data_IF_545070346442
#
_entry.id   IF_545070346442
#
_cell.length_a   1.000
_cell.length_b   1.000
_cell.length_c   1.000
_cell.angle_alpha   90.00
_cell.angle_beta   90.00
_cell.angle_gamma   90.00
#
_symmetry.space_group_name_H-M   'P 1'
#
loop_
_entity.id
_entity.type
_entity.pdbx_description
1 polymer ?
#
# COMPACT_ATOMS: atom_id res chain seq x y z
N UNK A 1 19.84 10.67 23.67
CA UNK A 1 19.41 11.88 23.50
C UNK A 1 19.18 12.31 21.47
N UNK A 2 20.54 12.58 21.57
CA UNK A 2 20.62 13.05 19.93
C UNK A 2 20.35 11.62 19.30
N UNK A 3 20.76 10.63 19.47
CA UNK A 3 20.23 9.60 18.69
C UNK A 3 18.56 9.13 18.65
N UNK A 4 17.89 9.16 19.82
CA UNK A 4 16.94 9.28 20.01
C UNK A 4 16.06 10.36 18.97
N UNK A 5 16.38 11.42 18.81
CA UNK A 5 15.49 12.49 17.92
C UNK A 5 15.74 11.88 16.63
N UNK A 6 17.56 11.78 16.30
CA UNK A 6 17.56 11.36 14.73
C UNK A 6 16.42 9.62 14.23
N UNK A 7 16.10 9.19 15.06
CA UNK A 7 15.38 8.05 14.98
C UNK A 7 13.62 8.26 14.86
N UNK A 8 13.85 9.08 15.40
CA UNK A 8 12.04 9.12 15.65
C UNK A 8 12.09 10.25 14.43
N UNK A 9 12.73 11.21 13.51
CA UNK A 9 13.48 12.03 12.53
C UNK A 9 13.16 10.82 11.14
N UNK A 10 13.42 9.58 10.82
CA UNK A 10 13.40 8.67 9.71
C UNK A 10 12.26 8.27 9.87
N UNK A 11 11.23 7.44 10.43
CA UNK A 11 9.99 7.22 10.81
C UNK A 11 9.22 8.65 10.39
N UNK A 12 9.20 9.79 11.20
CA UNK A 12 8.31 10.98 11.08
C UNK A 12 8.68 11.55 9.47
N UNK A 13 9.75 11.45 8.94
CA UNK A 13 9.85 11.96 7.53
C UNK A 13 9.45 11.03 6.43
N UNK A 14 9.28 9.45 6.76
CA UNK A 14 8.63 8.59 5.59
C UNK A 14 7.43 8.97 6.18
N UNK A 15 6.48 8.74 7.32
CA UNK A 15 4.83 9.06 7.37
C UNK A 15 4.70 10.48 6.81
N UNK A 16 5.35 11.29 6.96
CA UNK A 16 5.13 12.60 6.48
C UNK A 16 5.00 12.94 4.57
N UNK A 17 6.09 12.26 3.96
CA UNK A 17 5.95 11.51 2.82
C UNK A 17 4.49 11.15 2.44
N UNK A 18 4.40 10.60 3.00
CA UNK A 18 3.23 9.50 3.18
C UNK A 18 2.17 10.14 2.68
N UNK A 19 1.66 10.94 3.75
CA UNK A 19 0.71 11.95 4.08
C UNK A 19 0.51 12.93 2.56
N UNK A 20 2.10 13.51 2.79
CA UNK A 20 2.10 14.28 1.20
C UNK A 20 1.08 14.07 0.11
N UNK A 21 1.97 12.55 -0.04
CA UNK A 21 1.71 11.64 -1.47
C UNK A 21 -0.28 11.83 -1.44
N UNK A 22 -0.41 11.13 -0.22
CA UNK A 22 -2.40 11.45 -0.27
C UNK A 22 -2.92 12.71 -0.08
N UNK A 23 -2.70 13.55 -0.02
CA UNK A 23 -2.91 14.52 0.03
C UNK A 23 -2.71 15.48 -1.48
N UNK A 24 -1.79 15.35 -2.08
CA UNK A 24 -1.73 15.42 -3.29
C UNK A 24 -2.72 14.66 -4.39
N UNK A 25 -2.62 13.33 -4.12
CA UNK A 25 -3.82 12.31 -5.07
C UNK A 25 -4.87 12.67 -4.63
N UNK A 26 -5.48 13.12 -3.37
CA UNK A 26 -6.97 13.57 -3.47
C UNK A 26 -7.13 14.73 -3.67
N UNK A 27 -6.33 15.96 -4.01
CA UNK A 27 -6.40 16.68 -4.17
C UNK A 27 -6.53 17.40 -5.96
N UNK A 28 -6.01 16.13 -6.83
CA UNK A 28 -5.92 16.03 -8.05
C UNK A 28 -7.09 15.52 -8.72
N UNK A 29 -7.50 14.40 -7.67
CA UNK A 29 -8.33 13.43 -8.28
C UNK A 29 -9.51 12.96 -6.78
N UNK A 30 -9.94 14.18 -6.18
CA UNK A 30 -11.15 14.07 -5.06
C UNK A 30 -12.68 13.78 -5.58
N UNK A 31 -13.03 13.17 -6.47
CA UNK A 31 -14.30 12.68 -6.90
C UNK A 31 -13.79 10.88 -6.94
N UNK A 32 -12.22 10.70 -7.31
CA UNK A 32 -12.39 9.18 -7.73
C UNK A 32 -11.91 8.68 -6.23
N UNK A 33 -11.37 9.74 -5.60
CA UNK A 33 -10.55 9.09 -4.13
C UNK A 33 -11.74 8.99 -3.20
N UNK A 34 -13.15 9.80 -2.75
CA UNK A 34 -13.75 9.79 -2.27
C UNK A 34 -15.01 8.82 -2.59
N UNK A 35 -15.20 8.32 -3.99
CA UNK A 35 -15.94 7.06 -4.36
C UNK A 35 -15.06 5.84 -4.14
N UNK A 36 -13.55 5.79 -4.35
CA UNK A 36 -12.93 4.68 -3.64
C UNK A 36 -12.78 4.23 -1.81
N UNK A 37 -13.30 5.19 -1.02
CA UNK A 37 -13.41 5.44 0.13
C UNK A 37 -14.52 4.72 0.95
N UNK A 38 -15.76 4.90 -0.37
CA UNK A 38 -17.19 4.36 -0.12
C UNK A 38 -17.19 2.39 -0.33
N UNK A 39 -15.81 2.39 -1.18
CA UNK A 39 -15.86 0.66 -1.31
C UNK A 39 -16.24 0.04 -0.04
N UNK A 40 -16.18 0.44 1.08
CA UNK A 40 -16.47 -0.16 2.67
C UNK A 40 -17.60 -0.72 2.87
N UNK A 41 -18.51 0.37 2.27
CA UNK A 41 -20.00 0.92 2.11
C UNK A 41 -20.81 -0.22 0.48
N UNK A 42 -20.51 0.31 -0.58
CA UNK A 42 -20.78 0.01 -1.22
C UNK A 42 -19.90 -0.27 -2.70
N UNK A 43 -20.08 -1.37 -3.54
CA UNK A 43 -19.20 -1.66 -4.77
C UNK A 43 -19.40 -0.81 -5.58
N UNK A 44 -20.33 0.59 -5.70
CA UNK A 44 -20.62 1.17 -6.56
C UNK A 44 -19.30 1.72 -7.23
N UNK A 45 -17.99 1.91 -6.78
CA UNK A 45 -17.14 2.00 -6.83
C UNK A 45 -16.18 1.17 -8.39
N UNK A 46 -16.09 -0.06 -7.76
CA UNK A 46 -16.01 -1.29 -8.52
C UNK A 46 -16.63 -1.79 -9.87
N UNK A 47 -18.09 -0.95 -9.85
CA UNK A 47 -18.57 -0.49 -10.77
C UNK A 47 -18.37 0.28 -11.80
N UNK A 48 -18.26 1.61 -11.60
CA UNK A 48 -17.94 1.99 -12.24
C UNK A 48 -16.86 2.10 -12.40
N UNK A 49 -15.67 1.62 -12.11
CA UNK A 49 -14.35 1.42 -12.85
C UNK A 49 -14.07 -0.25 -13.14
N UNK A 50 -14.94 -1.31 -13.49
CA UNK A 50 -15.23 -2.07 -13.53
C UNK A 50 -14.10 -2.34 -14.65
N UNK A 51 -14.30 -1.67 -16.12
CA UNK A 51 -13.65 -2.10 -16.83
C UNK A 51 -12.34 -0.60 -17.16
N UNK A 52 -11.51 -0.10 -16.61
CA UNK A 52 -10.65 0.85 -16.26
C UNK A 52 -9.74 -0.07 -16.00
N UNK A 53 -8.51 0.09 -16.85
CA UNK A 53 -7.05 -1.08 -17.26
C UNK A 53 -6.61 -0.14 -15.41
N UNK A 54 -6.41 -0.99 -14.84
CA UNK A 54 -5.60 -0.38 -13.57
C UNK A 54 -4.43 0.51 -13.84
N UNK A 55 -3.79 -0.16 -14.65
CA UNK A 55 -2.18 0.13 -15.19
C UNK A 55 -2.06 1.44 -15.16
N UNK A 56 -3.06 2.36 -15.44
CA UNK A 56 -2.11 3.69 -16.38
C UNK A 56 -2.58 5.40 -15.73
N UNK A 57 -2.87 4.74 -14.79
CA UNK A 57 -3.59 6.38 -13.74
C UNK A 57 -2.18 6.20 -13.11
N UNK A 58 -1.77 7.51 -12.78
CA UNK A 58 -0.99 8.04 -11.90
C UNK A 58 -1.15 8.02 -10.31
N UNK A 59 -2.82 8.05 -10.15
CA UNK A 59 -3.42 8.05 -8.77
C UNK A 59 -3.52 6.59 -8.67
N UNK A 60 -3.81 5.65 -9.15
CA UNK A 60 -3.46 4.24 -8.38
C UNK A 60 -2.55 3.39 -8.29
N UNK A 61 -1.55 3.77 -9.07
CA UNK A 61 0.18 3.30 -8.88
C UNK A 61 0.56 4.27 -7.46
N UNK A 62 0.11 5.87 -7.22
CA UNK A 62 0.79 6.31 -5.98
C UNK A 62 -0.09 5.54 -4.35
N UNK A 63 -1.42 5.45 -4.99
CA UNK A 63 -1.80 4.50 -3.90
C UNK A 63 -1.45 3.08 -3.67
N UNK A 64 -0.87 2.66 -4.55
CA UNK A 64 -0.09 0.87 -4.25
C UNK A 64 1.13 1.10 -3.80
N UNK A 65 2.12 2.30 -4.39
CA UNK A 65 3.30 2.45 -3.17
C UNK A 65 2.89 3.24 -2.11
N UNK A 66 1.50 3.96 -1.30
CA UNK A 66 1.46 3.96 -0.68
C UNK A 66 1.38 3.10 0.79
N UNK A 67 0.66 1.76 0.16
CA UNK A 67 0.43 0.60 0.72
C UNK A 67 1.34 -0.08 1.03
N UNK A 68 2.32 -0.33 -0.30
CA UNK A 68 3.83 -0.87 0.17
C UNK A 68 4.67 -0.14 0.94
N UNK A 69 4.74 0.78 1.14
CA UNK A 69 5.70 1.13 1.77
C UNK A 69 5.12 1.01 3.30
N UNK A 70 4.01 1.85 3.54
CA UNK A 70 3.00 1.63 5.05
C UNK A 70 3.00 0.34 5.59
N UNK A 71 3.05 -0.71 4.86
CA UNK A 71 3.20 -2.37 5.66
C UNK A 71 4.34 -2.71 5.30
N UNK A 72 5.32 -2.46 4.87
CA UNK A 72 6.75 -2.16 5.00
C UNK A 72 7.33 -2.12 6.63
N UNK A 73 6.18 -0.58 6.60
CA UNK A 73 6.68 0.54 8.04
C UNK A 73 6.56 -0.75 9.40
N UNK A 74 5.27 -0.99 8.93
CA UNK A 74 4.66 -1.91 9.82
C UNK A 74 4.95 -3.34 9.94
N UNK A 75 5.65 -3.58 9.61
CA UNK A 75 6.49 -4.99 9.13
C UNK A 75 7.84 -4.69 10.17
N UNK A 76 8.43 -3.95 9.73
CA UNK A 76 9.83 -3.31 10.35
C UNK A 76 9.76 -2.71 11.60
N UNK A 77 8.31 -2.20 12.11
CA UNK A 77 8.42 -1.95 13.39
C UNK A 77 8.28 -2.64 14.31
N UNK A 78 6.89 -3.84 13.89
CA UNK A 78 6.73 -5.49 14.58
C UNK A 78 8.05 -6.28 14.65
N UNK A 79 8.82 -6.46 13.93
CA UNK A 79 10.07 -6.89 14.24
C UNK A 79 11.26 -6.13 15.18
N UNK A 80 11.02 -4.32 15.47
CA UNK A 80 12.24 -4.13 16.03
C UNK A 80 11.30 -4.06 17.25
N UNK A 81 9.95 -4.26 17.65
CA UNK A 81 9.35 -4.62 19.09
C UNK A 81 9.20 -5.96 19.75
N UNK A 82 9.10 -6.93 18.54
CA UNK A 82 9.20 -8.26 18.99
C UNK A 82 10.52 -8.66 19.33
N UNK A 83 11.57 -8.27 18.56
CA UNK A 83 13.25 -8.60 19.21
C UNK A 83 13.89 -7.62 20.36
N UNK A 84 13.43 -6.98 20.81
CA UNK A 84 13.45 -6.28 22.25
C UNK A 84 14.40 -5.11 21.77
N UNK A 85 15.02 -4.58 20.92
CA UNK A 85 15.73 -4.08 20.28
C UNK A 85 15.17 -2.87 20.40
N UNK A 86 16.48 -1.61 21.12
CA UNK A 86 15.92 -0.37 20.91
C UNK A 86 15.94 0.36 19.39
N UNK A 87 14.86 1.22 19.18
CA UNK A 87 14.42 1.82 18.67
C UNK A 87 14.88 2.11 17.25
N UNK A 88 16.06 1.42 16.77
CA UNK A 88 16.90 1.97 15.90
C UNK A 88 16.54 1.92 14.30
N UNK A 89 16.25 2.83 13.85
CA UNK A 89 15.85 2.29 12.16
C UNK A 89 17.11 2.30 11.57
N UNK A 90 17.07 0.87 10.71
CA UNK A 90 18.15 0.32 10.02
C UNK A 90 17.38 0.92 8.78
N UNK A 91 17.89 1.55 7.53
CA UNK A 91 17.84 1.75 5.83
C UNK A 91 17.61 0.57 5.22
N UNK A 92 18.73 -0.19 5.54
CA UNK A 92 19.03 -1.21 4.26
C UNK A 92 18.14 -2.34 5.12
N UNK A 93 17.86 -3.06 6.25
CA UNK A 93 16.50 -3.47 6.25
C UNK A 93 15.16 -3.17 6.14
N UNK A 94 15.36 -1.84 6.14
CA UNK A 94 13.82 -1.54 5.89
C UNK A 94 13.44 -1.51 4.03
N UNK A 95 14.59 -1.77 3.51
CA UNK A 95 14.81 -1.42 1.89
C UNK A 95 14.20 -3.10 1.81
N UNK A 96 15.43 -3.69 2.51
CA UNK A 96 14.80 -5.28 2.28
C UNK A 96 13.65 -5.82 2.59
N UNK A 97 13.20 -5.40 3.51
CA UNK A 97 11.47 -5.75 3.50
C UNK A 97 10.73 -5.72 2.53
N UNK A 98 10.73 -3.84 2.05
CA UNK A 98 10.05 -3.40 0.56
C UNK A 98 10.50 -4.33 -0.07
N UNK A 99 11.25 -4.89 -0.51
CA UNK A 99 11.82 -5.35 -1.65
C UNK A 99 11.27 -6.64 -1.64
N UNK A 100 10.81 -7.61 -0.38
CA UNK A 100 10.91 -9.20 -0.27
C UNK A 100 8.79 -9.13 0.01
N UNK A 101 8.43 -7.37 0.44
CA UNK A 101 6.86 -7.29 -0.19
C UNK A 101 6.38 -7.16 -1.60
N UNK A 102 7.22 -6.47 -2.37
CA UNK A 102 7.16 -6.00 -3.49
C UNK A 102 7.14 -7.23 -4.67
N UNK A 103 8.13 -8.28 -4.21
CA UNK A 103 8.28 -9.69 -5.03
C UNK A 103 7.46 -10.17 -4.66
N UNK A 104 7.39 -10.49 -3.32
CA UNK A 104 5.99 -11.68 -2.81
C UNK A 104 4.77 -11.07 -4.10
N UNK A 105 4.35 -9.81 -3.54
CA UNK A 105 2.65 -9.36 -4.31
C UNK A 105 3.22 -9.27 -5.93
N UNK A 106 4.53 -9.39 -6.93
CA UNK A 106 4.47 -9.48 -8.15
C UNK A 106 4.20 -10.88 -8.59
N UNK A 107 4.82 -11.78 -7.64
CA UNK A 107 4.74 -13.39 -7.91
C UNK A 107 3.81 -13.50 -8.16
N UNK A 108 2.61 -13.23 -6.77
CA UNK A 108 1.44 -13.79 -6.34
C UNK A 108 0.75 -13.70 -7.62
N UNK A 109 0.51 -12.34 -7.93
CA UNK A 109 0.23 -11.61 -9.00
C UNK A 109 0.45 -12.39 -10.60
N UNK A 110 1.43 -12.55 -10.50
CA UNK A 110 1.87 -13.51 -11.66
C UNK A 110 1.32 -14.56 -11.95
N UNK A 111 1.42 -15.78 -10.93
CA UNK A 111 0.50 -17.24 -10.48
C UNK A 111 -0.71 -16.87 -10.66
N UNK A 112 -1.96 -15.75 -10.75
CA UNK A 112 -3.02 -15.97 -10.60
C UNK A 112 -3.22 -15.22 -12.36
N UNK A 113 -2.36 -14.48 -12.78
CA UNK A 113 -2.88 -14.10 -14.16
C UNK A 113 -2.22 -15.24 -14.99
N UNK A 114 -1.37 -16.56 -14.68
CA UNK A 114 -1.00 -17.81 -15.32
C UNK A 114 -2.15 -18.75 -14.77
N UNK A 115 -2.94 -18.83 -14.10
CA UNK A 115 -3.78 -19.77 -13.61
C UNK A 115 -4.72 -19.23 -14.54
N UNK A 116 -4.91 -17.84 -14.88
CA UNK A 116 -6.40 -17.33 -15.39
C UNK A 116 -6.03 -17.78 -17.03
N UNK A 117 -5.14 -17.64 -17.46
CA UNK A 117 -4.48 -18.22 -19.16
C UNK A 117 -5.18 -19.47 -18.87
N UNK A 118 -4.43 -20.50 -18.30
CA UNK A 118 -4.68 -21.74 -18.55
C UNK A 118 -6.24 -22.32 -18.39
N UNK A 119 -7.13 -21.78 -17.61
CA UNK A 119 -8.44 -21.92 -17.63
C UNK A 119 -9.79 -21.00 -18.50
N UNK A 120 -8.52 -20.21 -19.05
CA UNK A 120 -9.33 -19.15 -19.87
C UNK A 120 -10.82 -18.27 -19.19
N UNK A 121 -10.63 -17.71 -18.24
CA UNK A 121 -11.38 -17.04 -17.44
C UNK A 121 -10.71 -15.53 -16.75
N UNK A 122 -9.87 -15.40 -18.13
CA UNK A 122 -9.35 -13.86 -18.03
C UNK A 122 -10.51 -12.79 -17.76
N UNK A 123 -11.64 -12.56 -17.91
CA UNK A 123 -12.33 -11.51 -17.96
C UNK A 123 -12.27 -11.82 -16.23
N UNK A 124 -12.79 -13.19 -15.43
CA UNK A 124 -13.30 -12.64 -14.41
C UNK A 124 -11.57 -12.64 -13.35
N UNK A 125 -10.44 -12.13 -13.59
CA UNK A 125 -9.42 -12.75 -12.48
C UNK A 125 -8.54 -11.01 -13.25
N UNK A 126 -9.05 -10.38 -14.38
CA UNK A 126 -9.08 -8.75 -14.44
C UNK A 126 -10.00 -8.86 -13.23
N UNK A 127 -11.08 -8.72 -13.33
CA UNK A 127 -11.81 -7.88 -12.74
C UNK A 127 -11.11 -8.29 -11.06
N UNK A 128 -10.99 -9.35 -10.76
CA UNK A 128 -10.53 -9.66 -9.21
C UNK A 128 -9.25 -8.70 -8.91
N UNK A 129 -8.33 -8.74 -10.23
CA UNK A 129 -7.27 -8.93 -9.55
C UNK A 129 -7.44 -6.84 -9.53
N UNK A 130 -8.29 -6.20 -10.39
CA UNK A 130 -8.44 -4.20 -10.24
C UNK A 130 -8.88 -4.56 -8.83
N UNK A 131 -10.22 -5.14 -7.93
CA UNK A 131 -10.67 -5.28 -6.90
C UNK A 131 -9.73 -5.13 -5.81
N UNK A 132 -8.80 -6.49 -6.02
CA UNK A 132 -7.83 -6.96 -4.98
C UNK A 132 -6.33 -5.71 -5.18
N UNK A 133 -6.21 -4.83 -5.99
CA UNK A 133 -5.67 -3.60 -5.80
C UNK A 133 -6.15 -2.57 -5.31
N UNK A 134 -7.61 -2.22 -5.53
CA UNK A 134 -8.01 -1.18 -4.52
C UNK A 134 -8.19 -1.51 -3.24
N UNK A 135 -8.42 -2.79 -2.64
CA UNK A 135 -8.70 -3.20 -1.54
C UNK A 135 -7.40 -3.11 -0.47
N UNK A 136 -6.05 -3.54 -1.42
CA UNK A 136 -4.81 -2.98 -0.61
C UNK A 136 -4.71 -1.73 -0.58
N UNK A 137 -5.22 -0.63 -1.68
CA UNK A 137 -4.84 0.51 -1.17
C UNK A 137 -5.61 1.22 -0.45
N UNK A 138 -6.71 0.72 -0.37
CA UNK A 138 -7.66 0.95 1.12
C UNK A 138 -7.15 1.20 2.44
N UNK A 139 -6.45 -0.60 2.18
CA UNK A 139 -5.90 -0.95 3.83
C UNK A 139 -4.40 -0.23 3.92
N UNK A 140 -3.78 0.29 2.42
CA UNK A 140 -2.64 1.13 2.89
C UNK A 140 -3.06 2.57 3.92
N UNK A 141 -4.36 2.94 3.19
CA UNK A 141 -4.65 4.11 3.80
C UNK A 141 -5.04 3.75 5.32
N UNK A 142 -5.17 2.73 6.08
CA UNK A 142 -5.80 2.74 6.93
C UNK A 142 -4.26 2.17 8.11
N UNK A 143 -3.69 1.50 7.36
CA UNK A 143 -2.02 0.72 8.17
C UNK A 143 -1.13 1.91 8.48
N UNK A 144 -1.47 3.41 7.51
CA UNK A 144 -0.40 4.34 8.27
C UNK A 144 -0.67 4.94 9.27
N UNK A 145 -2.28 5.32 9.80
CA UNK A 145 -2.42 5.69 11.04
C UNK A 145 -2.10 4.77 12.17
N UNK A 146 -2.32 3.46 11.66
CA UNK A 146 -1.98 2.41 12.83
C UNK A 146 -0.41 2.51 12.93
N UNK A 147 0.66 2.61 11.99
CA UNK A 147 1.77 3.14 12.10
C UNK A 147 1.85 4.02 12.97
N UNK A 148 1.25 5.42 12.97
CA UNK A 148 1.64 6.38 14.17
C UNK A 148 1.29 6.46 14.92
N UNK A 149 0.21 5.37 15.39
CA UNK A 149 -0.27 5.01 16.74
C UNK A 149 1.00 3.92 17.83
N UNK A 150 1.40 3.25 16.79
CA UNK A 150 2.54 1.77 16.99
C UNK A 150 3.60 2.75 17.54
N UNK A 151 4.38 3.72 17.52
CA UNK A 151 5.41 4.80 17.21
C UNK A 151 5.38 5.79 18.36
#
# INVERSE_FOLDING_TARGET
MIRDILLKDAFTVIILSLIVIITLIKYNNHKKFNSLLKIFWNSSYLKKYKYEKITYYLFDYFLQINFIVSLGLFVFIYNIIYNGNRLSFNFLEFIDIIQIIITFLVLKNLTEIVISWVFNIQWLTNLYLNEKINYNSLIGLIILPINVLIL
#
